data_IF_798911239867
#
_entry.id   IF_798911239867
#
_cell.length_a   1.000
_cell.length_b   1.000
_cell.length_c   1.000
_cell.angle_alpha   90.00
_cell.angle_beta   90.00
_cell.angle_gamma   90.00
#
_symmetry.space_group_name_H-M   'P 1'
#
loop_
_entity.id
_entity.type
_entity.pdbx_description
1 polymer ?
#
# COMPACT_ATOMS: atom_id res chain seq x y z
N UNK A 1 12.86 -6.81 12.19
CA UNK A 1 11.48 -7.41 12.91
C UNK A 1 10.46 -6.30 12.36
N UNK A 2 10.57 -4.47 11.92
CA UNK A 2 9.38 -3.94 11.84
C UNK A 2 8.99 -3.67 10.70
N UNK A 3 9.50 -3.85 9.88
CA UNK A 3 9.17 -3.91 8.41
C UNK A 3 7.49 -3.90 8.02
N UNK A 4 6.90 -5.06 8.90
CA UNK A 4 5.57 -5.66 8.75
C UNK A 4 4.48 -4.72 9.08
N UNK A 5 5.15 -4.31 10.53
CA UNK A 5 4.60 -2.84 11.15
C UNK A 5 4.48 -1.74 10.42
N UNK A 6 5.79 -1.41 9.76
CA UNK A 6 5.62 -0.09 9.12
C UNK A 6 4.82 -0.53 7.69
N UNK A 7 4.57 -1.44 7.05
CA UNK A 7 3.75 -1.74 5.92
C UNK A 7 2.39 -1.30 6.95
N UNK A 8 1.72 -1.75 7.71
CA UNK A 8 0.34 -1.87 8.32
C UNK A 8 -0.05 -0.88 8.68
N UNK A 9 1.06 0.26 8.92
CA UNK A 9 0.67 1.51 9.48
C UNK A 9 0.18 2.19 7.97
N UNK A 10 1.67 2.10 6.93
CA UNK A 10 0.89 2.73 5.70
C UNK A 10 -0.18 2.82 5.48
N UNK A 11 -0.55 1.30 5.44
CA UNK A 11 -2.05 0.63 5.14
C UNK A 11 -2.78 1.39 5.58
N UNK A 12 -2.74 1.90 6.79
CA UNK A 12 -4.06 2.32 7.96
C UNK A 12 -4.28 3.73 7.43
N UNK A 13 -2.94 4.52 7.42
CA UNK A 13 -3.50 5.80 7.02
C UNK A 13 -3.68 6.01 5.81
N UNK A 14 -3.90 5.35 4.74
CA UNK A 14 -3.92 5.32 3.59
C UNK A 14 -5.44 4.97 3.51
N UNK A 15 -6.30 4.03 4.35
CA UNK A 15 -7.31 3.38 4.83
C UNK A 15 -8.22 4.59 5.11
N UNK A 16 -7.44 4.90 5.98
CA UNK A 16 -8.43 6.42 7.62
C UNK A 16 -8.30 7.69 6.62
N UNK A 17 -6.73 7.70 6.07
CA UNK A 17 -6.99 9.19 5.60
C UNK A 17 -6.89 9.71 4.86
N UNK A 18 -7.05 8.55 3.32
CA UNK A 18 -7.22 8.70 2.27
C UNK A 18 -5.70 8.98 1.40
N UNK A 19 -4.75 9.43 1.99
CA UNK A 19 -3.61 9.70 1.69
C UNK A 19 -2.61 8.54 1.69
N UNK A 20 -1.28 8.81 0.58
CA UNK A 20 -0.08 8.05 -0.08
C UNK A 20 1.09 8.63 1.45
N UNK A 21 1.43 7.33 1.74
CA UNK A 21 2.52 7.48 2.51
C UNK A 21 4.28 7.17 1.86
N UNK A 22 4.64 7.59 1.39
CA UNK A 22 5.71 6.72 1.49
C UNK A 22 6.77 6.16 2.53
N UNK A 23 7.27 4.65 2.47
CA UNK A 23 7.64 3.97 3.39
C UNK A 23 9.30 4.69 3.62
N UNK A 24 9.67 4.97 3.22
CA UNK A 24 10.66 6.26 3.55
C UNK A 24 11.02 7.31 4.09
N UNK A 25 10.00 8.33 3.90
CA UNK A 25 9.47 9.25 4.67
C UNK A 25 9.02 8.53 6.29
N UNK A 26 8.44 7.50 6.48
CA UNK A 26 8.25 6.75 7.71
C UNK A 26 9.99 6.56 8.89
N UNK A 27 10.41 6.15 7.84
CA UNK A 27 11.60 6.15 8.78
C UNK A 27 12.51 6.90 8.88
N UNK A 28 12.55 8.03 7.65
CA UNK A 28 13.33 9.41 7.71
C UNK A 28 12.29 10.52 9.06
N UNK A 29 11.48 10.07 9.56
CA UNK A 29 10.75 10.66 10.65
C UNK A 29 10.12 9.90 11.94
N UNK A 30 11.13 9.33 12.87
CA UNK A 30 10.38 8.52 13.81
C UNK A 30 9.69 9.11 14.89
N UNK A 31 9.57 10.54 14.84
CA UNK A 31 8.66 11.06 15.52
C UNK A 31 7.34 11.36 15.11
N UNK A 32 6.58 11.72 16.21
CA UNK A 32 4.90 11.19 15.76
C UNK A 32 4.74 12.56 15.04
N UNK A 33 4.90 13.77 15.69
CA UNK A 33 5.13 15.23 15.24
C UNK A 33 5.66 15.54 13.85
N UNK A 34 6.89 15.02 13.90
CA UNK A 34 7.27 15.04 12.37
C UNK A 34 6.14 14.43 10.88
N UNK A 35 5.98 13.11 11.80
CA UNK A 35 5.31 12.12 10.91
C UNK A 35 4.12 12.73 10.77
N UNK A 36 3.15 13.45 11.59
CA UNK A 36 2.02 13.90 11.53
C UNK A 36 2.41 15.23 9.93
N UNK A 37 2.90 16.07 10.21
CA UNK A 37 3.23 17.27 9.30
C UNK A 37 3.34 16.37 7.95
N UNK A 38 4.29 15.12 7.62
CA UNK A 38 4.59 14.46 6.63
C UNK A 38 2.98 14.27 5.96
N UNK A 39 2.37 13.91 6.90
CA UNK A 39 0.69 12.97 6.40
C UNK A 39 0.06 14.32 6.07
N UNK A 40 0.18 15.44 6.52
CA UNK A 40 -0.98 16.29 6.59
C UNK A 40 -0.54 17.06 5.17
N UNK A 41 0.52 17.10 4.63
CA UNK A 41 1.15 17.38 3.62
C UNK A 41 1.42 16.62 2.29
N UNK A 42 0.85 15.45 2.42
CA UNK A 42 1.33 13.86 1.60
C UNK A 42 -0.37 14.62 0.82
N UNK A 43 -0.14 13.82 -0.66
CA UNK A 43 -0.77 13.79 -1.65
C UNK A 43 -2.00 12.49 -1.27
N UNK A 44 -3.40 12.97 -2.17
CA UNK A 44 -4.36 11.84 -1.80
C UNK A 44 -3.72 10.84 -2.57
N UNK A 45 -4.94 9.72 -1.98
CA UNK A 45 -4.12 8.46 -2.65
C UNK A 45 -5.09 8.15 -3.92
N UNK A 46 -4.40 8.23 -5.52
CA UNK A 46 -4.98 7.72 -6.42
C UNK A 46 -5.22 6.51 -7.09
N UNK A 47 -4.71 5.48 -6.25
CA UNK A 47 -5.29 4.43 -7.29
C UNK A 47 -6.37 3.86 -6.55
N UNK A 48 -7.24 3.24 -7.50
CA UNK A 48 -8.69 2.62 -7.06
C UNK A 48 -9.00 1.73 -6.29
N UNK A 49 -9.73 1.72 -5.19
CA UNK A 49 -9.75 0.21 -4.57
C UNK A 49 -9.79 -0.72 -5.22
N UNK A 50 -9.20 -1.68 -4.25
CA UNK A 50 -9.03 -3.17 -4.66
C UNK A 50 -10.87 -3.99 -4.10
N UNK A 51 -11.62 -3.83 -4.80
CA UNK A 51 -13.06 -4.43 -4.59
C UNK A 51 -13.16 -6.34 -4.70
N UNK A 52 -14.20 -6.39 -4.29
CA UNK A 52 -14.32 -8.02 -4.51
C UNK A 52 -14.81 -8.14 -6.24
N UNK A 53 -14.41 -9.24 -6.65
CA UNK A 53 -14.46 -9.71 -7.96
C UNK A 53 -15.24 -10.51 -8.37
N UNK A 54 -16.06 -10.91 -9.19
CA UNK A 54 -16.95 -12.11 -9.37
C UNK A 54 -16.22 -13.38 -9.98
N UNK A 55 -16.63 -14.32 -9.33
CA UNK A 55 -15.42 -15.66 -9.65
C UNK A 55 -15.86 -16.60 -10.71
N UNK A 56 -17.55 -16.00 -11.44
CA UNK A 56 -17.90 -16.41 -12.71
C UNK A 56 -17.36 -16.62 -14.05
N UNK A 57 -16.28 -15.64 -13.78
CA UNK A 57 -15.66 -14.66 -14.89
C UNK A 57 -13.84 -15.84 -15.33
N UNK A 58 -13.18 -15.73 -16.25
CA UNK A 58 -11.80 -16.08 -16.14
C UNK A 58 -10.99 -14.70 -15.62
N UNK A 59 -10.09 -14.86 -14.84
CA UNK A 59 -9.80 -14.09 -13.67
C UNK A 59 -8.59 -13.79 -14.64
N UNK A 60 -7.66 -12.63 -14.72
CA UNK A 60 -6.36 -12.54 -15.49
C UNK A 60 -5.36 -12.92 -14.28
N UNK A 61 -4.22 -13.54 -14.73
CA UNK A 61 -3.30 -14.04 -13.94
C UNK A 61 -2.19 -13.19 -13.68
N UNK A 62 -2.02 -12.93 -11.88
CA UNK A 62 -0.97 -11.53 -11.42
C UNK A 62 0.41 -12.53 -12.30
N UNK A 63 1.22 -11.87 -12.71
CA UNK A 63 2.80 -11.58 -13.16
C UNK A 63 3.39 -12.50 -12.63
N UNK A 64 3.54 -12.71 -11.22
CA UNK A 64 4.19 -13.78 -10.34
C UNK A 64 3.44 -15.25 -11.12
N UNK A 65 2.40 -15.09 -11.22
CA UNK A 65 1.83 -16.70 -11.45
C UNK A 65 1.65 -16.62 -12.97
N UNK A 66 1.58 -15.40 -13.97
CA UNK A 66 1.99 -16.14 -15.50
C UNK A 66 3.62 -16.67 -15.47
N UNK A 67 4.44 -15.87 -14.65
CA UNK A 67 5.89 -16.24 -14.51
C UNK A 67 6.16 -17.59 -14.28
N UNK A 68 5.69 -18.28 -13.30
CA UNK A 68 5.34 -19.27 -12.66
C UNK A 68 5.03 -20.66 -13.83
N UNK A 69 3.59 -20.25 -14.44
CA UNK A 69 3.46 -20.88 -15.71
C UNK A 69 4.16 -21.18 -17.08
N UNK A 70 5.13 -19.91 -17.15
CA UNK A 70 6.19 -20.14 -18.36
C UNK A 70 7.14 -20.39 -18.24
N UNK A 71 8.08 -20.84 -16.64
CA UNK A 71 9.01 -21.62 -16.63
C UNK A 71 8.61 -22.75 -15.84
N UNK A 72 7.18 -23.09 -16.03
CA UNK A 72 7.20 -24.99 -15.61
C UNK A 72 6.92 -25.61 -16.53
#
# INVERSE_FOLDING_TARGET
GHSLLAMRLISLVRQRLNVELELAALFANPQLEALACVVAQAQNNTLPQIVPASRGAQLPLSFAQQRLWFLS
#
